data_IF_559361253126
#
_entry.id   IF_559361253126
#
_cell.length_a   1.000
_cell.length_b   1.000
_cell.length_c   1.000
_cell.angle_alpha   90.00
_cell.angle_beta   90.00
_cell.angle_gamma   90.00
#
_symmetry.space_group_name_H-M   'P 1'
#
loop_
_entity.id
_entity.type
_entity.pdbx_description
1 polymer ?
#
# COMPACT_ATOMS: atom_id res chain seq x y z
N UNK A 1 -1.18 -11.89 -11.78
CA UNK A 1 -2.24 -11.96 -11.03
C UNK A 1 -2.54 -10.72 -10.13
N UNK A 2 -3.40 -9.60 -9.68
CA UNK A 2 -3.64 -8.50 -9.35
C UNK A 2 -4.30 -9.45 -8.08
N UNK A 3 -3.55 -9.37 -6.85
CA UNK A 3 -4.18 -10.04 -5.26
C UNK A 3 -4.59 -8.41 -4.46
N UNK A 4 -5.99 -8.44 -4.17
CA UNK A 4 -6.02 -7.21 -3.25
C UNK A 4 -5.58 -7.87 -1.77
N UNK A 5 -5.04 -6.69 -1.16
CA UNK A 5 -4.42 -6.90 0.10
C UNK A 5 -4.54 -5.81 0.86
N UNK A 6 -4.63 -5.86 2.19
CA UNK A 6 -4.83 -4.60 3.48
C UNK A 6 -3.54 -5.01 4.05
N UNK A 7 -2.59 -3.91 4.38
CA UNK A 7 -1.24 -3.96 5.02
C UNK A 7 -1.29 -3.62 6.60
N UNK A 8 -1.50 -4.17 7.63
CA UNK A 8 -1.30 -4.03 9.01
C UNK A 8 -0.05 -3.99 9.26
N UNK A 9 0.33 -3.14 10.86
CA UNK A 9 1.09 -4.10 11.35
C UNK A 9 0.54 -4.59 12.79
N UNK A 10 1.43 -5.77 12.52
CA UNK A 10 1.25 -7.28 13.39
C UNK A 10 0.58 -6.45 14.96
N UNK A 11 -0.16 -7.20 16.09
CA UNK A 11 -0.25 -6.64 17.10
C UNK A 11 -0.32 -5.68 17.34
N UNK A 12 -1.03 -4.68 16.41
CA UNK A 12 -1.52 -3.41 16.25
C UNK A 12 -2.71 -2.85 15.45
N UNK A 13 -3.38 -2.00 16.15
CA UNK A 13 -4.18 -1.65 15.09
C UNK A 13 -4.32 -0.80 13.96
N UNK A 14 -2.98 -0.46 13.48
CA UNK A 14 -2.54 0.27 12.77
C UNK A 14 -2.31 0.03 11.25
N UNK A 15 -2.46 0.15 10.03
CA UNK A 15 -2.89 -0.21 8.91
C UNK A 15 -2.21 0.97 7.39
N UNK A 16 -2.07 0.57 6.58
CA UNK A 16 -1.40 1.02 5.72
C UNK A 16 -2.73 1.93 4.93
N UNK A 17 -2.92 2.82 4.91
CA UNK A 17 -3.95 3.77 3.85
C UNK A 17 -3.29 4.97 2.88
N UNK A 18 -3.91 4.98 2.12
CA UNK A 18 -3.56 5.96 1.20
C UNK A 18 -4.39 7.52 0.56
N UNK A 19 -4.00 8.33 1.07
CA UNK A 19 -5.29 9.74 1.78
C UNK A 19 -3.70 10.62 -0.03
N UNK A 20 -4.93 12.09 0.29
CA UNK A 20 -4.32 12.82 -1.00
C UNK A 20 -4.28 13.77 -0.13
N UNK A 21 -3.09 14.53 0.15
CA UNK A 21 -2.31 15.48 0.74
C UNK A 21 -1.85 16.62 -0.15
N UNK A 22 -3.29 17.67 -0.46
CA UNK A 22 -3.20 18.75 -1.67
C UNK A 22 -3.24 17.78 -3.11
N UNK A 23 -2.08 18.29 -3.99
CA UNK A 23 -2.30 17.32 -5.10
C UNK A 23 -1.60 15.93 -5.55
N UNK A 24 -1.10 15.69 -4.62
CA UNK A 24 -0.28 14.21 -4.11
C UNK A 24 -0.98 12.99 -3.62
N UNK A 25 -1.26 11.78 -3.95
CA UNK A 25 -1.18 10.94 -3.06
C UNK A 25 -0.28 10.61 -2.27
N UNK A 26 -0.57 10.30 -0.57
CA UNK A 26 0.68 10.08 0.07
C UNK A 26 0.07 8.69 0.85
N UNK A 27 0.81 8.08 1.50
CA UNK A 27 0.95 6.98 2.28
C UNK A 27 0.93 7.07 3.81
N UNK A 28 -0.15 7.09 4.51
CA UNK A 28 -0.13 7.24 6.14
C UNK A 28 -0.48 5.86 6.38
N UNK A 29 -0.04 6.56 8.07
CA UNK A 29 -0.59 4.86 8.87
C UNK A 29 -1.89 5.25 9.58
N UNK A 30 -2.36 4.37 9.80
CA UNK A 30 -3.93 4.92 9.99
C UNK A 30 -4.59 3.78 10.92
N UNK A 31 -4.90 4.26 12.04
CA UNK A 31 -5.68 2.94 13.36
C UNK A 31 -6.88 3.03 12.88
N UNK A 32 -7.31 1.82 13.01
CA UNK A 32 -8.90 0.78 12.46
C UNK A 32 -9.29 0.51 13.59
N UNK A 33 -10.46 0.86 14.69
CA UNK A 33 -11.01 0.00 15.12
C UNK A 33 -12.10 -0.82 15.14
N UNK A 34 -12.56 -0.63 13.82
CA UNK A 34 -13.21 -1.68 13.58
C UNK A 34 -12.47 -2.85 12.41
N UNK A 35 -11.77 -3.80 12.69
CA UNK A 35 -10.94 -4.41 11.70
C UNK A 35 -11.45 -5.26 10.97
N UNK A 36 -12.98 -5.71 11.15
CA UNK A 36 -14.01 -6.62 9.91
C UNK A 36 -14.72 -5.60 9.36
N UNK A 37 -14.78 -4.27 8.96
CA UNK A 37 -14.82 -3.36 7.93
C UNK A 37 -13.50 -3.84 6.76
N UNK A 38 -12.64 -3.56 7.31
CA UNK A 38 -11.52 -4.66 6.17
C UNK A 38 -11.41 -5.68 5.68
N UNK A 39 -12.49 -6.16 6.04
CA UNK A 39 -12.81 -8.00 5.33
C UNK A 39 -13.49 -8.19 3.91
N UNK A 40 -14.13 -7.11 3.60
CA UNK A 40 -15.16 -6.54 2.34
C UNK A 40 -15.30 -5.32 1.62
N UNK A 41 -14.53 -4.89 1.21
CA UNK A 41 -14.49 -3.58 0.70
C UNK A 41 -14.61 -3.52 -0.56
N UNK A 42 -16.57 -2.20 -0.62
CA UNK A 42 -16.91 -3.17 -1.81
C UNK A 42 -15.82 -1.58 -2.47
N UNK A 43 -16.52 -1.29 -3.96
CA UNK A 43 -15.71 -0.52 -4.92
C UNK A 43 -15.92 1.26 -4.70
N UNK A 44 -17.28 1.30 -4.15
CA UNK A 44 -17.61 2.72 -3.09
C UNK A 44 -17.36 3.11 -1.71
N UNK A 45 -16.52 2.08 -1.33
CA UNK A 45 -16.55 2.38 0.06
C UNK A 45 -15.47 3.24 -0.21
N UNK A 46 -15.57 4.50 0.81
CA UNK A 46 -14.03 4.58 1.52
C UNK A 46 -12.75 4.49 2.18
N UNK A 47 -13.32 2.60 2.64
CA UNK A 47 -11.86 1.80 2.89
C UNK A 47 -11.34 1.67 1.96
N UNK A 48 -11.58 1.59 0.67
CA UNK A 48 -10.79 1.76 -0.50
C UNK A 48 -9.17 2.48 -0.46
N UNK A 49 -9.02 3.11 0.54
CA UNK A 49 -7.83 3.77 0.97
C UNK A 49 -6.80 3.32 1.70
N UNK A 50 -7.34 1.64 2.35
CA UNK A 50 -6.36 0.73 2.99
C UNK A 50 -5.93 -0.50 1.85
N UNK A 51 -6.56 -0.17 1.00
CA UNK A 51 -6.80 -1.03 -0.20
C UNK A 51 -5.64 -1.28 -1.09
N UNK A 52 -4.72 -1.82 -1.27
CA UNK A 52 -3.40 -2.35 -2.22
C UNK A 52 -3.81 -3.79 -2.74
N UNK A 53 -3.43 -3.08 -4.55
CA UNK A 53 -3.40 -4.83 -5.58
C UNK A 53 -1.67 -4.72 -5.36
N UNK A 54 -1.74 -6.17 -4.94
CA UNK A 54 -0.33 -7.09 -4.87
C UNK A 54 -0.07 -7.19 -5.99
N UNK A 55 0.97 -6.95 -7.19
CA UNK A 55 1.24 -7.65 -8.79
C UNK A 55 2.47 -8.53 -8.73
N UNK A 56 2.44 -10.12 -8.04
CA UNK A 56 3.54 -10.92 -8.39
C UNK A 56 4.46 -10.19 -9.91
N UNK A 57 5.50 -10.48 -9.74
CA UNK A 57 6.32 -10.18 -11.59
C UNK A 57 7.32 -11.84 -10.95
N UNK A 58 8.10 -11.30 -12.20
CA UNK A 58 9.41 -12.36 -12.39
C UNK A 58 10.09 -12.65 -10.85
N UNK A 59 10.61 -13.40 -10.21
CA UNK A 59 11.99 -13.11 -9.39
C UNK A 59 11.57 -12.77 -8.14
N UNK A 60 10.53 -13.34 -7.60
CA UNK A 60 9.63 -13.22 -5.82
C UNK A 60 10.00 -11.79 -5.74
N UNK A 61 9.34 -11.03 -6.68
CA UNK A 61 9.31 -9.74 -6.09
C UNK A 61 8.12 -9.28 -6.53
N UNK A 62 7.06 -8.37 -6.20
CA UNK A 62 6.00 -7.87 -5.57
C UNK A 62 6.15 -6.02 -6.24
N UNK A 63 4.86 -5.77 -6.71
CA UNK A 63 4.54 -4.39 -6.65
C UNK A 63 3.36 -4.30 -5.66
N UNK A 64 2.80 -3.44 -5.12
CA UNK A 64 1.81 -2.67 -4.31
C UNK A 64 1.42 -1.92 -4.65
N UNK A 65 -0.02 -1.30 -5.39
CA UNK A 65 -0.55 0.12 -6.10
C UNK A 65 -1.70 0.02 -5.05
N UNK A 66 -2.02 1.32 -5.05
CA UNK A 66 -3.28 1.76 -4.48
C UNK A 66 -4.04 1.66 -5.69
N UNK A 67 -5.26 1.16 -4.73
CA UNK A 67 -6.75 0.49 -4.90
C UNK A 67 -7.54 1.91 -5.24
N UNK A 68 -7.16 3.23 -4.34
CA UNK A 68 -7.81 4.82 -4.31
C UNK A 68 -7.23 5.20 -5.18
N UNK A 69 -5.92 5.13 -5.61
CA UNK A 69 -5.02 6.16 -6.67
C UNK A 69 -4.54 5.49 -7.47
N UNK A 70 -5.09 4.51 -8.45
CA UNK A 70 -4.59 4.16 -9.45
C UNK A 70 -3.30 4.41 -9.90
N UNK A 71 -2.02 3.80 -10.82
CA UNK A 71 -0.82 4.33 -11.01
C UNK A 71 0.26 5.00 -10.04
N UNK A 72 -0.36 4.97 -8.81
CA UNK A 72 0.44 5.33 -7.58
C UNK A 72 0.86 4.02 -6.53
N UNK A 73 1.79 3.48 -6.49
CA UNK A 73 2.99 2.76 -5.50
C UNK A 73 3.37 2.75 -4.36
N UNK A 74 3.44 1.70 -3.49
CA UNK A 74 3.70 1.94 -2.58
C UNK A 74 5.79 2.07 -2.88
N UNK A 75 6.94 3.08 -2.37
CA UNK A 75 7.73 2.58 -2.56
C UNK A 75 8.73 3.35 -1.43
N UNK A 76 9.96 3.29 -1.52
CA UNK A 76 11.32 3.54 -0.79
C UNK A 76 12.17 4.80 -1.55
N UNK A 77 12.63 5.80 -0.90
CA UNK A 77 13.56 6.17 -1.24
C UNK A 77 15.03 5.43 -1.97
N UNK A 78 15.84 6.04 -2.69
CA UNK A 78 17.31 5.46 -3.09
C UNK A 78 18.15 5.61 -1.87
N UNK A 79 17.97 6.71 -1.42
CA UNK A 79 18.76 6.76 0.33
C UNK A 79 18.18 6.35 1.01
N UNK A 80 19.51 5.95 2.43
CA UNK A 80 18.65 4.98 3.46
C UNK A 80 18.07 5.90 4.16
N UNK A 81 17.19 5.71 5.32
CA UNK A 81 16.80 6.47 6.35
C UNK A 81 15.67 7.39 6.14
N UNK A 82 14.94 7.18 4.70
CA UNK A 82 13.93 7.89 4.36
C UNK A 82 11.99 7.50 4.59
N UNK A 83 11.16 7.46 4.89
CA UNK A 83 10.08 7.87 5.05
C UNK A 83 9.94 6.38 3.90
N UNK A 84 8.93 5.39 3.97
CA UNK A 84 8.50 5.03 2.84
C UNK A 84 7.00 5.86 2.54
N UNK A 85 6.65 5.95 0.99
CA UNK A 85 5.91 6.66 0.66
C UNK A 85 5.50 5.92 -0.63
N UNK A 86 4.48 7.05 -1.19
CA UNK A 86 3.81 6.79 -2.81
C UNK A 86 4.79 7.36 -3.70
N UNK A 87 4.48 6.19 -4.56
CA UNK A 87 5.07 7.35 -6.25
C UNK A 87 4.84 6.80 -7.51
N UNK A 88 4.72 7.56 -8.41
CA UNK A 88 4.22 6.75 -9.87
C UNK A 88 5.32 6.35 -10.73
N UNK A 89 5.28 5.52 -11.68
CA UNK A 89 6.25 4.74 -12.25
C UNK A 89 7.48 5.36 -13.05
N UNK A 90 6.99 6.43 -13.45
CA UNK A 90 8.34 7.92 -13.95
C UNK A 90 9.29 8.00 -12.71
N UNK A 91 9.05 8.07 -11.17
CA UNK A 91 9.47 8.31 -10.00
C UNK A 91 10.46 7.53 -9.79
N UNK A 92 11.86 8.06 -9.79
CA UNK A 92 13.57 7.47 -9.32
C UNK A 92 13.13 7.39 -8.00
N UNK A 93 12.32 6.13 -8.10
CA UNK A 93 12.45 5.39 -6.35
C UNK A 93 12.34 4.10 -6.78
N UNK A 94 12.28 3.15 -5.37
CA UNK A 94 12.29 1.69 -5.73
C UNK A 94 10.68 1.50 -5.26
N UNK A 95 10.06 0.94 -6.64
CA UNK A 95 8.70 0.17 -6.39
C UNK A 95 8.12 -1.01 -5.82
N UNK A 96 9.41 -2.09 -5.94
CA UNK A 96 9.44 -3.74 -6.15
C UNK A 96 9.93 -4.25 -4.81
N UNK A 97 9.14 -4.82 -4.09
CA UNK A 97 9.53 -5.66 -2.81
C UNK A 97 9.55 -7.03 -2.58
N UNK A 98 10.27 -7.58 -2.21
CA UNK A 98 10.48 -8.93 -1.96
C UNK A 98 9.43 -9.49 -0.34
N UNK A 99 9.01 -10.11 -0.67
CA UNK A 99 7.56 -10.52 0.74
C UNK A 99 7.94 -11.75 1.12
N UNK A 100 8.27 -12.12 2.18
CA UNK A 100 8.48 -13.05 3.18
C UNK A 100 7.46 -13.56 4.14
N UNK A 101 7.13 -14.46 4.04
CA UNK A 101 5.83 -15.32 4.74
C UNK A 101 6.74 -15.52 6.24
N UNK A 102 6.56 -14.84 7.23
CA UNK A 102 7.14 -15.08 8.50
C UNK A 102 6.34 -16.13 9.06
N UNK A 103 7.42 -17.18 9.45
CA UNK A 103 6.54 -18.77 10.60
C UNK A 103 5.84 -17.97 12.34
#
# INVERSE_FOLDING_TARGET
THEPVVLGIRDTDFYLSCHKDGDKPTLHLEEVEDKASLSEISVESDMRRFLFYKRDMAVNISTLMSALFPNWYISTATDNNRPVAMCQESASRYRTFSIQRQS
#
